data_IF_624482739274
#
_entry.id   IF_624482739274
#
_cell.length_a   1.000
_cell.length_b   1.000
_cell.length_c   1.000
_cell.angle_alpha   90.00
_cell.angle_beta   90.00
_cell.angle_gamma   90.00
#
_symmetry.space_group_name_H-M   'P 1'
#
loop_
_entity.id
_entity.type
_entity.pdbx_description
1 polymer ?
#
# COMPACT_ATOMS: atom_id res chain seq x y z
N UNK A 1 1.32 19.02 10.91
CA UNK A 1 2.64 17.89 10.86
C UNK A 1 1.84 16.48 10.52
N UNK A 2 1.75 15.52 11.39
CA UNK A 2 1.25 13.89 11.68
C UNK A 2 -0.21 13.55 10.66
N UNK A 3 -0.62 14.70 10.33
CA UNK A 3 -1.78 14.57 9.37
C UNK A 3 -1.20 14.57 8.33
N UNK A 4 -0.61 15.87 8.26
CA UNK A 4 0.66 15.53 6.28
C UNK A 4 1.45 14.10 6.45
N UNK A 5 1.96 14.02 7.32
CA UNK A 5 2.56 12.96 7.31
C UNK A 5 1.89 11.42 6.69
N UNK A 6 0.44 10.96 7.37
CA UNK A 6 -0.99 10.25 7.07
C UNK A 6 -1.26 10.51 5.27
N UNK A 7 -1.69 11.58 4.78
CA UNK A 7 -1.70 12.01 3.74
C UNK A 7 -0.68 11.43 2.31
N UNK A 8 1.28 12.15 2.74
CA UNK A 8 2.14 11.77 2.24
C UNK A 8 1.99 10.24 1.90
N UNK A 9 1.72 9.55 3.24
CA UNK A 9 2.06 8.03 3.19
C UNK A 9 0.86 6.93 2.03
N UNK A 10 -0.24 8.03 2.14
CA UNK A 10 -1.61 7.39 1.25
C UNK A 10 -0.96 7.80 -0.18
N UNK A 11 -0.61 9.32 -0.78
CA UNK A 11 -0.09 9.73 -1.93
C UNK A 11 0.93 8.66 -2.32
N UNK A 12 2.32 8.61 -1.47
CA UNK A 12 3.35 7.77 -1.73
C UNK A 12 2.53 6.25 -2.30
N UNK A 13 1.58 5.48 -1.42
CA UNK A 13 0.98 4.59 -2.16
C UNK A 13 0.58 4.58 -3.52
N UNK A 14 -0.49 5.40 -3.66
CA UNK A 14 -0.91 5.55 -4.88
C UNK A 14 0.11 5.78 -6.19
N UNK A 15 0.90 6.37 -5.97
CA UNK A 15 2.06 6.73 -6.48
C UNK A 15 3.24 5.21 -6.76
N UNK A 16 3.42 4.47 -6.11
CA UNK A 16 3.61 3.10 -6.32
C UNK A 16 2.57 2.21 -6.99
N UNK A 17 1.40 1.99 -6.59
CA UNK A 17 0.41 1.34 -7.54
C UNK A 17 -0.09 1.86 -9.12
N UNK A 18 0.52 2.95 -8.83
CA UNK A 18 0.35 3.87 -10.35
C UNK A 18 1.37 3.42 -11.21
N UNK A 19 2.27 2.93 -10.83
CA UNK A 19 3.88 2.67 -11.93
C UNK A 19 3.38 1.71 -12.91
N UNK A 20 3.70 1.85 -14.07
CA UNK A 20 4.01 1.05 -15.02
C UNK A 20 4.13 -0.01 -14.83
N UNK A 21 4.69 -0.95 -13.89
CA UNK A 21 4.99 -1.93 -13.93
C UNK A 21 3.85 -3.05 -13.10
N UNK A 22 3.19 -2.21 -11.98
CA UNK A 22 2.21 -2.27 -11.22
C UNK A 22 0.97 -1.97 -11.83
N UNK A 23 0.73 -0.60 -12.35
CA UNK A 23 -0.83 -0.52 -12.76
C UNK A 23 -1.94 -1.12 -11.93
N UNK A 24 -1.85 -0.84 -10.54
CA UNK A 24 -3.19 -1.07 -10.04
C UNK A 24 -4.24 -0.34 -9.78
N UNK A 25 -3.36 0.90 -9.82
CA UNK A 25 -4.60 2.29 -9.81
C UNK A 25 -4.14 3.20 -10.91
N UNK A 26 -5.07 4.48 -11.05
CA UNK A 26 -4.74 5.52 -11.54
C UNK A 26 -5.68 6.47 -10.68
N UNK A 27 -4.61 7.70 -10.29
CA UNK A 27 -5.15 9.16 -9.80
C UNK A 27 -6.46 9.34 -11.40
N UNK A 28 -7.36 9.87 -11.06
CA UNK A 28 -8.35 10.42 -11.56
C UNK A 28 -7.67 11.73 -13.00
N UNK A 29 -8.55 11.32 -14.14
CA UNK A 29 -7.90 11.72 -15.56
C UNK A 29 -8.62 12.46 -16.40
N UNK A 30 -9.17 13.53 -16.21
CA UNK A 30 -10.71 14.44 -16.94
C UNK A 30 -10.30 14.18 -18.09
N UNK A 31 -11.65 14.90 -18.83
CA UNK A 31 -11.52 15.05 -20.47
C UNK A 31 -10.70 16.05 -20.71
N UNK A 32 -10.32 15.93 -22.13
CA UNK A 32 -8.96 16.76 -22.17
C UNK A 32 -7.53 17.54 -21.45
N UNK A 33 -7.53 16.64 -20.36
CA UNK A 33 -6.35 16.70 -19.23
C UNK A 33 -4.72 15.98 -20.26
N UNK A 34 -3.83 16.96 -20.17
CA UNK A 34 -2.75 16.25 -20.94
C UNK A 34 -1.86 15.93 -19.66
N UNK A 35 -1.57 14.74 -19.77
CA UNK A 35 -0.46 14.24 -18.91
C UNK A 35 0.97 14.18 -19.00
N UNK A 36 1.36 14.54 -20.49
CA UNK A 36 2.50 15.51 -20.71
C UNK A 36 2.97 15.91 -22.21
N UNK A 37 3.47 16.80 -22.59
CA UNK A 37 3.57 17.81 -23.27
C UNK A 37 3.77 17.09 -24.67
N UNK A 38 4.76 15.68 -24.52
CA UNK A 38 4.85 15.26 -25.58
C UNK A 38 5.39 13.51 -25.67
N UNK A 39 4.43 13.23 -25.03
CA UNK A 39 3.79 11.54 -24.57
C UNK A 39 2.26 11.26 -24.18
N UNK A 40 1.89 11.25 -25.32
CA UNK A 40 0.20 11.46 -24.67
C UNK A 40 0.22 9.96 -23.87
N UNK A 41 0.86 9.14 -24.31
CA UNK A 41 -0.07 7.99 -23.00
C UNK A 41 0.36 7.83 -22.36
N UNK A 42 0.94 9.34 -21.80
CA UNK A 42 1.82 9.53 -20.31
C UNK A 42 0.94 9.30 -19.46
N UNK A 43 0.67 9.05 -18.18
CA UNK A 43 -0.75 9.47 -16.83
C UNK A 43 0.29 9.69 -15.87
N UNK A 44 0.75 10.80 -15.11
CA UNK A 44 1.91 11.06 -13.90
C UNK A 44 0.80 10.92 -12.63
N UNK A 45 1.05 10.66 -11.33
CA UNK A 45 0.21 10.98 -10.20
C UNK A 45 0.61 12.02 -9.68
N UNK A 46 0.22 13.22 -10.46
CA UNK A 46 0.57 14.54 -10.45
C UNK A 46 0.12 15.23 -8.87
N UNK A 47 -0.85 14.78 -8.61
CA UNK A 47 -1.98 15.02 -7.56
C UNK A 47 -0.50 14.69 -6.07
N UNK A 48 -0.79 13.58 -6.47
CA UNK A 48 -0.19 12.73 -5.03
C UNK A 48 1.40 13.10 -5.19
N UNK A 49 2.06 13.41 -6.14
CA UNK A 49 3.38 14.05 -6.05
C UNK A 49 3.34 15.29 -5.51
N UNK A 50 2.40 16.04 -5.53
CA UNK A 50 1.72 17.41 -4.74
C UNK A 50 2.09 17.22 -3.52
N UNK A 51 1.04 16.28 -2.80
CA UNK A 51 0.75 15.89 -1.96
C UNK A 51 2.17 15.73 -0.82
N UNK A 52 2.88 14.73 -1.53
CA UNK A 52 3.59 14.71 -0.70
C UNK A 52 5.03 15.67 -0.64
N UNK A 53 4.98 16.85 -1.52
CA UNK A 53 5.59 18.00 -1.29
C UNK A 53 5.26 19.16 -0.75
N UNK A 54 3.93 18.96 -0.23
CA UNK A 54 3.37 19.92 0.87
C UNK A 54 3.71 19.51 1.67
N UNK A 55 3.16 18.14 2.14
CA UNK A 55 3.50 17.27 3.18
C UNK A 55 5.07 17.43 4.40
N UNK A 56 5.93 17.43 3.37
CA UNK A 56 7.40 17.89 3.83
C UNK A 56 7.95 19.10 4.30
N UNK A 57 6.68 20.29 3.30
CA UNK A 57 6.99 21.58 3.96
C UNK A 57 5.66 21.90 5.55
N UNK A 58 4.77 21.22 5.63
CA UNK A 58 4.14 21.40 6.72
C UNK A 58 4.45 20.94 8.21
N UNK A 59 6.08 19.52 7.56
CA UNK A 59 6.81 19.29 9.25
C UNK A 59 7.62 20.18 8.97
N UNK A 60 8.11 20.96 8.12
CA UNK A 60 9.05 21.97 8.38
C UNK A 60 8.57 22.94 9.18
N UNK A 61 7.26 23.55 9.21
CA UNK A 61 6.89 24.26 9.77
C UNK A 61 6.14 23.60 11.22
N UNK A 62 6.41 22.26 11.82
CA UNK A 62 6.08 21.94 13.09
C UNK A 62 7.57 22.02 13.81
N UNK A 63 8.63 21.93 12.86
CA UNK A 63 9.99 22.29 13.53
C UNK A 63 10.65 23.10 13.84
N UNK A 64 10.08 24.02 12.97
CA UNK A 64 9.86 25.96 12.90
C UNK A 64 9.34 26.11 14.50
N UNK A 65 8.28 25.24 14.33
CA UNK A 65 7.04 25.60 15.67
C UNK A 65 7.95 25.16 17.76
N UNK A 66 8.50 24.16 17.21
CA UNK A 66 9.72 23.70 18.36
C UNK A 66 10.59 24.44 18.32
N UNK A 67 10.92 25.38 17.76
CA UNK A 67 12.14 26.40 18.08
C UNK A 67 11.60 27.40 18.76
N UNK A 68 9.98 27.78 18.30
CA UNK A 68 9.19 28.84 18.92
C UNK A 68 9.24 29.26 20.78
N UNK A 69 9.53 27.42 21.01
CA UNK A 69 9.19 27.09 22.71
C UNK A 69 9.90 27.93 23.53
N UNK A 70 11.12 28.27 23.31
CA UNK A 70 12.46 28.28 24.45
C UNK A 70 12.15 30.12 24.49
N UNK A 71 11.36 30.43 24.69
CA UNK A 71 11.23 32.46 25.18
C UNK A 71 11.51 32.72 26.41
N UNK A 72 12.36 33.73 26.61
CA UNK A 72 13.06 34.35 27.53
C UNK A 72 11.98 35.07 28.90
N UNK A 73 11.78 34.66 30.15
CA UNK A 73 11.12 35.25 30.78
C UNK A 73 9.73 35.02 30.91
N UNK A 74 8.95 36.69 31.18
CA UNK A 74 7.45 36.43 30.60
C UNK A 74 6.74 36.35 29.02
N UNK A 75 7.71 37.10 28.13
CA UNK A 75 8.10 36.75 27.01
C UNK A 75 8.97 37.77 25.87
N UNK A 76 8.92 37.08 25.00
CA UNK A 76 9.97 37.78 24.10
C UNK A 76 9.11 37.78 22.95
N UNK A 77 9.43 38.65 21.50
CA UNK A 77 8.63 38.73 20.72
C UNK A 77 9.10 37.97 19.35
N UNK A 78 9.85 37.28 19.49
CA UNK A 78 10.62 36.64 18.24
C UNK A 78 9.68 35.54 18.00
N UNK A 79 8.95 34.10 18.22
CA UNK A 79 7.81 33.80 18.01
C UNK A 79 7.28 34.00 16.48
N UNK A 80 6.70 35.48 17.50
CA UNK A 80 5.84 36.34 16.20
C UNK A 80 5.58 36.48 14.43
N UNK A 81 7.01 36.81 14.53
CA UNK A 81 7.74 36.99 12.60
C UNK A 81 7.64 35.56 12.13
N UNK A 82 7.88 34.12 12.98
CA UNK A 82 7.70 33.31 12.57
C UNK A 82 6.55 32.76 12.10
N UNK A 83 5.56 32.75 13.47
CA UNK A 83 4.27 32.44 13.71
C UNK A 83 2.98 32.79 12.49
N UNK A 84 3.55 34.21 12.13
CA UNK A 84 2.76 34.83 10.82
C UNK A 84 2.82 34.48 9.65
N UNK A 85 4.05 33.39 9.30
CA UNK A 85 4.45 32.27 8.66
C UNK A 85 3.69 31.12 8.70
N UNK A 86 4.41 30.46 9.88
CA UNK A 86 4.22 28.99 9.77
C UNK A 86 2.79 28.79 10.25
N UNK A 87 1.63 29.82 10.82
CA UNK A 87 0.45 29.45 11.60
C UNK A 87 -0.57 29.21 10.04
N UNK A 88 -0.20 29.94 9.21
CA UNK A 88 -1.14 30.36 8.03
C UNK A 88 -0.82 29.29 6.97
N UNK A 89 0.50 29.40 6.60
CA UNK A 89 0.73 28.22 5.65
C UNK A 89 0.52 27.08 5.74
N UNK A 90 0.48 26.54 7.44
CA UNK A 90 -0.08 25.19 7.78
C UNK A 90 -0.97 24.84 7.72
N UNK A 91 -1.88 25.73 8.12
CA UNK A 91 -3.41 25.68 7.64
C UNK A 91 -3.84 25.63 6.43
N UNK A 92 -3.40 26.31 5.70
CA UNK A 92 -3.67 26.36 4.41
C UNK A 92 -3.18 24.84 3.88
N UNK A 93 -2.11 24.80 3.70
CA UNK A 93 -1.40 23.63 2.83
C UNK A 93 -2.06 22.29 3.57
N UNK A 94 -2.43 22.14 4.59
CA UNK A 94 -3.05 20.99 5.29
C UNK A 94 -4.49 20.48 4.89
N UNK A 95 -5.39 22.05 4.88
CA UNK A 95 -6.70 22.37 3.99
C UNK A 95 -6.69 22.25 2.28
N UNK A 96 -5.53 22.88 1.99
CA UNK A 96 -5.28 22.07 0.59
C UNK A 96 -5.36 20.28 0.12
N UNK A 97 -4.12 20.41 0.92
CA UNK A 97 -3.99 18.72 0.95
C UNK A 97 -5.01 17.71 0.91
N UNK A 98 -6.12 17.83 2.08
CA UNK A 98 -6.91 17.08 2.38
C UNK A 98 -8.21 17.30 1.21
N UNK A 99 -8.47 17.99 0.61
CA UNK A 99 -9.33 18.49 -0.16
C UNK A 99 -8.97 17.66 -1.64
N UNK A 100 -7.50 17.98 -1.54
CA UNK A 100 -7.25 17.31 -2.91
C UNK A 100 -7.09 15.97 -3.10
N UNK A 101 -6.70 15.31 -2.02
CA UNK A 101 -6.70 13.88 -1.38
C UNK A 101 -7.43 12.86 -1.95
N UNK A 102 -8.82 14.02 -1.19
CA UNK A 102 -10.13 13.82 -0.83
C UNK A 102 -10.73 13.17 -2.65
N UNK A 103 -10.47 14.20 -3.63
CA UNK A 103 -10.68 14.40 -4.87
C UNK A 103 -9.73 13.14 -5.41
N UNK A 104 -8.79 12.79 -5.40
CA UNK A 104 -7.92 11.91 -5.16
C UNK A 104 -8.78 10.27 -5.44
N UNK A 105 -8.92 10.10 -4.14
CA UNK A 105 -9.93 8.67 -3.55
C UNK A 105 -11.15 8.87 -3.99
N UNK A 106 -11.52 9.84 -4.18
CA UNK A 106 -13.20 9.65 -4.90
C UNK A 106 -12.86 9.30 -6.35
N UNK A 107 -12.15 9.97 -6.72
CA UNK A 107 -11.78 9.81 -8.81
C UNK A 107 -10.96 8.52 -8.64
N UNK A 108 -10.33 7.80 -7.66
CA UNK A 108 -9.67 6.78 -8.24
C UNK A 108 -9.94 5.29 -9.23
N UNK A 109 -9.11 5.25 -10.47
CA UNK A 109 -9.35 4.33 -11.30
C UNK A 109 -8.39 3.22 -10.33
N UNK A 110 -9.84 2.26 -9.91
CA UNK A 110 -8.47 0.76 -9.44
C UNK A 110 -8.95 -0.41 -11.01
N UNK A 111 -8.18 -0.88 -10.56
CA UNK A 111 -8.19 -2.18 -11.65
C UNK A 111 -7.67 -3.85 -11.61
N UNK A 112 -9.14 -4.09 -10.89
CA UNK A 112 -8.89 -5.62 -10.20
C UNK A 112 -8.55 -6.79 -11.14
N UNK A 113 -8.49 -6.41 -12.35
CA UNK A 113 -7.73 -7.36 -13.92
C UNK A 113 -6.30 -7.32 -13.59
N UNK A 114 -6.21 -6.35 -13.64
CA UNK A 114 -4.75 -5.92 -13.30
C UNK A 114 -4.05 -6.57 -11.53
N UNK A 115 -4.87 -6.13 -10.70
CA UNK A 115 -3.83 -6.50 -9.59
C UNK A 115 -4.24 -8.35 -9.66
N UNK A 116 -5.00 -8.77 -10.30
CA UNK A 116 -5.32 -10.43 -10.48
C UNK A 116 -3.99 -10.96 -11.19
N UNK A 117 -3.75 -10.15 -12.61
CA UNK A 117 -2.64 -10.48 -13.30
C UNK A 117 -1.34 -10.27 -12.62
N UNK A 118 -1.26 -9.33 -11.57
CA UNK A 118 0.15 -9.27 -11.12
C UNK A 118 0.02 -10.36 -9.68
N UNK A 119 -0.81 -10.38 -9.19
CA UNK A 119 -0.64 -11.96 -8.18
C UNK A 119 -0.35 -12.69 -8.48
N UNK A 120 -1.20 -13.37 -9.95
CA UNK A 120 -0.26 -14.76 -10.78
C UNK A 120 0.63 -14.40 -11.62
N UNK A 121 1.39 -13.32 -11.28
CA UNK A 121 2.70 -13.22 -12.19
C UNK A 121 3.74 -13.98 -11.67
N UNK A 122 3.89 -14.46 -10.35
CA UNK A 122 4.52 -15.50 -9.94
C UNK A 122 3.99 -16.45 -10.00
N UNK A 123 3.27 -17.43 -10.83
CA UNK A 123 2.74 -18.56 -10.76
C UNK A 123 2.24 -19.18 -9.99
N UNK A 124 1.76 -18.55 -9.25
CA UNK A 124 1.33 -19.52 -7.95
C UNK A 124 1.85 -19.13 -6.57
N UNK A 125 3.31 -18.50 -6.74
CA UNK A 125 4.40 -18.81 -5.67
C UNK A 125 4.20 -18.21 -3.80
N UNK A 126 2.78 -16.92 -3.97
CA UNK A 126 2.36 -16.50 -3.49
C UNK A 126 1.74 -17.61 -2.59
N UNK A 127 1.53 -18.51 -2.98
CA UNK A 127 0.73 -19.93 -1.80
C UNK A 127 1.88 -20.81 -0.92
N UNK A 128 3.10 -20.52 -1.24
CA UNK A 128 4.13 -21.11 -0.95
C UNK A 128 3.60 -21.61 0.85
N UNK A 129 3.33 -20.35 1.66
CA UNK A 129 3.35 -20.50 2.95
C UNK A 129 2.03 -21.36 2.99
N UNK A 130 1.21 -21.80 2.47
CA UNK A 130 0.47 -22.60 2.65
C UNK A 130 0.50 -24.18 2.40
N UNK A 131 1.40 -24.08 1.14
CA UNK A 131 1.75 -25.57 1.11
C UNK A 131 2.79 -25.79 2.50
N UNK A 132 3.51 -25.36 2.64
CA UNK A 132 4.34 -25.29 3.92
C UNK A 132 3.89 -25.79 5.18
N UNK A 133 2.62 -24.64 5.67
CA UNK A 133 2.14 -25.67 6.72
C UNK A 133 1.05 -26.99 6.38
N UNK A 134 0.74 -26.96 5.28
CA UNK A 134 0.30 -28.23 4.63
C UNK A 134 0.94 -29.41 5.01
N UNK A 135 2.18 -29.03 4.48
CA UNK A 135 3.47 -30.71 4.70
C UNK A 135 3.47 -30.84 6.03
N UNK A 136 3.81 -29.68 7.15
CA UNK A 136 3.97 -29.79 8.28
C UNK A 136 3.35 -30.70 8.89
N UNK A 137 2.06 -30.32 8.65
CA UNK A 137 0.73 -30.64 9.38
C UNK A 137 0.40 -31.99 8.88
N UNK A 138 0.97 -32.61 7.84
CA UNK A 138 1.48 -33.73 7.27
C UNK A 138 2.17 -34.44 7.94
N UNK A 139 3.26 -33.93 8.42
CA UNK A 139 4.32 -34.81 9.34
C UNK A 139 5.65 -34.40 8.77
N UNK A 140 5.45 -33.95 7.96
CA UNK A 140 7.26 -33.38 7.20
C UNK A 140 7.63 -32.59 8.13
N UNK A 141 8.81 -32.47 8.42
CA UNK A 141 9.66 -31.52 9.18
C UNK A 141 9.96 -30.58 8.25
N UNK A 142 9.80 -29.22 9.13
CA UNK A 142 9.87 -28.10 8.95
C UNK A 142 10.68 -27.36 7.85
N UNK A 143 11.73 -27.82 8.40
CA UNK A 143 12.90 -27.25 7.72
C UNK A 143 13.15 -28.18 6.24
N UNK A 144 12.91 -29.47 6.22
CA UNK A 144 12.77 -30.51 5.13
C UNK A 144 11.61 -29.43 4.21
N UNK A 145 10.28 -29.75 4.17
CA UNK A 145 9.14 -28.47 3.66
C UNK A 145 9.47 -27.61 3.38
N UNK A 146 10.65 -26.75 4.14
CA UNK A 146 10.76 -25.44 3.47
C UNK A 146 11.80 -25.54 2.71
N UNK A 147 12.97 -26.07 2.39
CA UNK A 147 14.05 -26.76 1.30
C UNK A 147 13.10 -27.44 -0.20
N UNK A 148 11.86 -27.99 0.03
CA UNK A 148 10.92 -27.97 -0.80
C UNK A 148 10.29 -27.36 -1.71
N UNK A 149 9.86 -26.56 -0.80
CA UNK A 149 9.05 -25.45 -1.07
C UNK A 149 9.57 -24.56 -2.11
N UNK A 150 10.99 -24.39 -1.17
CA UNK A 150 11.54 -23.31 -1.77
C UNK A 150 12.35 -23.90 -3.44
N UNK A 151 12.87 -24.87 -3.19
CA UNK A 151 13.33 -25.72 -4.73
C UNK A 151 12.26 -25.38 -6.13
N UNK A 152 10.71 -25.71 -5.80
CA UNK A 152 9.91 -25.32 -6.80
C UNK A 152 9.15 -23.91 -6.58
N UNK A 153 9.53 -22.91 -5.62
CA UNK A 153 9.22 -21.19 -6.14
C UNK A 153 10.92 -20.57 -7.04
N UNK A 154 11.95 -21.65 -6.64
CA UNK A 154 13.11 -21.16 -7.51
C UNK A 154 12.73 -21.74 -8.95
N UNK A 155 12.12 -22.62 -9.35
CA UNK A 155 12.22 -22.98 -10.56
C UNK A 155 11.55 -22.24 -11.57
N UNK A 156 10.58 -21.64 -11.10
CA UNK A 156 9.80 -20.40 -11.79
C UNK A 156 8.35 -21.41 -12.19
N UNK A 157 8.11 -20.66 -13.33
CA UNK A 157 6.03 -20.85 -14.08
C UNK A 157 5.61 -21.57 -13.42
N UNK A 158 4.79 -22.80 -13.66
CA UNK A 158 3.40 -23.06 -12.83
C UNK A 158 3.61 -23.88 -11.27
N UNK A 159 4.00 -23.43 -10.60
CA UNK A 159 4.62 -23.77 -8.96
C UNK A 159 3.43 -24.51 -9.05
N UNK A 160 2.28 -25.17 -8.91
CA UNK A 160 1.36 -25.83 -8.48
C UNK A 160 1.24 -27.32 -9.33
N UNK A 161 2.23 -26.82 -10.54
CA UNK A 161 2.50 -28.23 -11.43
C UNK A 161 4.20 -28.56 -10.96
N UNK A 162 5.34 -27.69 -10.52
CA UNK A 162 6.19 -28.18 -9.94
C UNK A 162 6.39 -28.59 -8.79
N UNK A 163 5.28 -28.38 -7.78
CA UNK A 163 4.94 -28.83 -6.45
C UNK A 163 4.36 -30.40 -6.62
N UNK A 164 3.78 -30.43 -7.55
CA UNK A 164 2.83 -32.09 -8.31
C UNK A 164 4.17 -33.17 -8.64
N UNK A 165 5.05 -32.57 -9.28
CA UNK A 165 5.84 -33.69 -9.99
C UNK A 165 7.22 -33.31 -8.90
N UNK A 166 7.33 -32.62 -8.01
CA UNK A 166 8.29 -33.01 -6.72
C UNK A 166 7.89 -34.54 -5.84
N UNK A 167 8.70 -35.09 -6.17
CA UNK A 167 9.07 -36.32 -5.23
C UNK A 167 8.70 -36.29 -3.17
N UNK A 168 9.50 -35.27 -3.45
CA UNK A 168 9.14 -35.02 -1.72
C UNK A 168 7.63 -34.74 -1.38
N UNK A 169 7.09 -33.96 -2.40
CA UNK A 169 5.73 -33.16 -1.77
C UNK A 169 5.54 -34.20 -1.98
N UNK A 170 5.05 -34.62 -3.51
CA UNK A 170 4.09 -35.75 -3.73
C UNK A 170 3.67 -36.82 -2.44
N UNK A 171 5.36 -37.16 -1.78
CA UNK A 171 4.71 -38.03 -0.47
C UNK A 171 3.61 -38.08 0.14
N UNK A 172 3.55 -36.14 0.63
CA UNK A 172 2.56 -36.08 1.58
C UNK A 172 1.06 -35.24 1.13
N UNK A 173 1.09 -34.93 0.02
CA UNK A 173 -0.17 -34.15 -0.56
C UNK A 173 -0.44 -34.80 -2.44
N UNK A 174 -1.24 -35.18 -2.02
CA UNK A 174 -2.06 -35.33 -4.02
C UNK A 174 -2.39 -34.46 -4.29
N UNK A 175 -2.59 -34.37 -5.73
CA UNK A 175 -2.35 -33.30 -6.69
C UNK A 175 -4.33 -32.56 -6.26
N UNK A 176 -4.94 -33.49 -5.85
CA UNK A 176 -6.12 -32.82 -5.48
C UNK A 176 -6.26 -32.16 -4.25
N UNK A 177 -5.42 -32.65 -3.23
CA UNK A 177 -5.24 -31.70 -1.91
C UNK A 177 -4.53 -30.57 -2.26
N UNK A 178 -3.57 -30.73 -3.27
CA UNK A 178 -2.49 -29.52 -3.37
C UNK A 178 -3.55 -28.35 -4.21
N UNK A 179 -4.55 -28.41 -5.00
CA UNK A 179 -5.05 -27.77 -5.13
C UNK A 179 -5.96 -26.88 -4.77
N UNK A 180 -6.26 -27.37 -3.51
CA UNK A 180 -6.99 -26.61 -2.88
C UNK A 180 -6.30 -25.91 -1.62
N UNK A 181 -4.55 -25.47 -1.80
CA UNK A 181 -4.38 -24.97 -1.17
C UNK A 181 -3.89 -23.64 -1.93
N UNK A 182 -4.29 -23.48 -2.93
CA UNK A 182 -4.26 -22.11 -4.28
C UNK A 182 -5.50 -21.95 -4.40
N UNK A 183 -5.77 -20.95 -2.88
CA UNK A 183 -7.47 -20.51 -3.31
C UNK A 183 -7.16 -19.26 -2.34
N UNK A 184 -7.13 -17.97 -3.11
CA UNK A 184 -7.29 -16.67 -2.66
C UNK A 184 -7.74 -16.47 -1.54
N UNK A 185 -9.39 -17.11 -1.41
CA UNK A 185 -10.32 -16.67 -0.56
C UNK A 185 -9.73 -17.47 1.06
N UNK A 186 -9.06 -17.95 1.01
CA UNK A 186 -8.24 -18.22 2.45
C UNK A 186 -7.82 -17.32 3.03
N UNK A 187 -7.38 -16.35 1.89
CA UNK A 187 -6.14 -15.41 2.13
C UNK A 187 -7.46 -14.08 2.77
N UNK A 188 -8.42 -13.98 2.34
CA UNK A 188 -9.70 -12.87 2.46
C UNK A 188 -10.76 -13.43 3.65
N UNK A 189 -11.06 -14.20 4.24
CA UNK A 189 -11.40 -15.07 5.52
C UNK A 189 -11.50 -14.04 6.29
N UNK A 190 -10.74 -13.24 6.94
CA UNK A 190 -11.28 -12.36 8.03
C UNK A 190 -11.26 -10.67 7.17
N UNK A 191 -11.75 -10.50 6.34
CA UNK A 191 -11.64 -9.08 5.61
C UNK A 191 -12.91 -8.27 6.29
N UNK A 192 -13.60 -9.09 6.38
CA UNK A 192 -15.23 -8.53 6.96
C UNK A 192 -14.98 -8.20 8.37
N UNK A 193 -14.45 -9.04 8.97
CA UNK A 193 -14.05 -9.08 10.24
C UNK A 193 -13.09 -7.40 10.52
N UNK A 194 -12.20 -7.51 9.61
CA UNK A 194 -11.33 -6.18 9.62
C UNK A 194 -11.98 -5.08 9.41
N UNK A 195 -12.87 -4.54 7.78
CA UNK A 195 -13.74 -3.64 7.45
C UNK A 195 -14.10 -3.33 8.72
N UNK A 196 -15.56 -4.12 9.17
CA UNK A 196 -15.91 -3.67 10.35
C UNK A 196 -15.45 -3.26 11.84
N UNK A 197 -14.14 -3.40 11.94
CA UNK A 197 -13.32 -3.02 13.13
C UNK A 197 -12.91 -1.43 12.83
N UNK A 198 -12.77 -1.52 11.50
CA UNK A 198 -11.87 -0.22 11.33
C UNK A 198 -13.20 1.35 11.30
N UNK A 199 -14.32 0.13 10.67
CA UNK A 199 -15.48 1.10 10.14
C UNK A 199 -16.52 1.59 10.93
N UNK A 200 -16.81 0.73 11.96
CA UNK A 200 -18.07 1.03 12.83
C UNK A 200 -17.48 1.63 14.27
N UNK A 201 -16.41 1.90 14.38
CA UNK A 201 -15.87 2.61 15.61
C UNK A 201 -15.95 4.38 14.88
N UNK A 202 -16.57 4.73 13.86
CA UNK A 202 -17.27 5.71 13.47
C UNK A 202 -18.85 6.10 14.11
N UNK A 203 -19.46 5.25 13.91
CA UNK A 203 -20.56 5.37 14.53
C UNK A 203 -20.53 5.71 16.16
N UNK A 204 -20.31 6.70 16.34
CA UNK A 204 -19.77 7.41 17.78
C UNK A 204 -21.21 7.63 18.29
N UNK A 205 -21.98 6.92 18.76
CA UNK A 205 -23.01 6.60 19.76
C UNK A 205 -22.05 6.08 21.21
N UNK A 206 -21.03 7.19 21.57
CA UNK A 206 -20.44 7.75 23.02
C UNK A 206 -20.00 8.78 22.93
#
# INVERSE_FOLDING_TARGET
ALLAGTCERIAVEIRHLQRTEVGEVLEPFAPGQKGSSAMPHKRNPILCENVTGLARLVRGYAATALENMALWHERDISHSSVERVIGPDATLAMDFMLARLADVIEGLEVRPEVMRANLERLGGAIFSEQVLLALVRRGAKRDEAYRWVQRCTQAGGDFQKQLAVDPDVARHLKPLELATLFDTEHHLRHIQALFSRALEDDDGSR
#
